data_IF_123742330809
#
_entry.id   IF_123742330809
#
_cell.length_a   1.000
_cell.length_b   1.000
_cell.length_c   1.000
_cell.angle_alpha   90.00
_cell.angle_beta   90.00
_cell.angle_gamma   90.00
#
_symmetry.space_group_name_H-M   'P 1'
#
loop_
_entity.id
_entity.type
_entity.pdbx_description
1 polymer ?
#
# COMPACT_ATOMS: atom_id res chain seq x y z
N UNK A 1 -6.08 40.29 17.15
CA UNK A 1 -5.86 39.85 15.94
C UNK A 1 -5.48 37.92 16.48
N UNK A 2 -6.37 36.98 16.80
CA UNK A 2 -5.74 35.96 17.13
C UNK A 2 -5.71 34.98 15.80
N UNK A 3 -4.14 34.70 15.68
CA UNK A 3 -3.82 33.85 14.40
C UNK A 3 -4.40 31.95 15.36
N UNK A 4 -4.65 31.34 14.24
CA UNK A 4 -5.19 30.32 15.08
C UNK A 4 -4.26 29.36 13.95
N UNK A 5 -3.13 28.57 15.34
CA UNK A 5 -2.49 27.61 15.09
C UNK A 5 -3.39 26.42 14.01
N UNK A 6 -2.95 25.73 13.03
CA UNK A 6 -3.48 24.42 12.51
C UNK A 6 -2.44 23.45 13.39
N UNK A 7 -3.64 22.70 13.97
CA UNK A 7 -3.23 21.51 15.10
C UNK A 7 -3.78 20.33 14.55
N UNK A 8 -1.94 19.55 13.34
CA UNK A 8 -2.32 18.29 12.94
C UNK A 8 -1.69 17.22 13.54
N UNK A 9 -1.40 17.42 14.68
CA UNK A 9 -0.01 16.80 15.25
C UNK A 9 -0.60 14.71 15.51
N UNK A 10 -1.75 14.60 14.32
CA UNK A 10 -1.70 13.13 14.51
C UNK A 10 -1.94 12.15 13.07
N UNK A 11 -1.44 12.64 12.18
CA UNK A 11 -1.00 12.30 11.01
C UNK A 11 0.22 10.96 10.84
N UNK A 12 1.40 11.31 12.00
CA UNK A 12 2.44 10.85 11.77
C UNK A 12 2.64 8.99 13.14
N UNK A 13 1.41 9.37 13.55
CA UNK A 13 1.26 8.01 14.25
C UNK A 13 1.51 7.07 13.48
N UNK A 14 2.52 6.32 13.04
CA UNK A 14 2.05 4.72 13.06
C UNK A 14 2.45 4.03 11.30
N UNK A 15 2.91 4.56 10.51
CA UNK A 15 3.18 3.93 9.51
C UNK A 15 4.30 2.53 9.59
N UNK A 16 3.67 1.30 10.34
CA UNK A 16 4.65 0.48 10.33
C UNK A 16 4.32 -0.58 8.89
N UNK A 17 5.64 -0.58 8.57
CA UNK A 17 5.55 -1.46 7.45
C UNK A 17 6.44 -2.32 7.48
N UNK A 18 6.11 -4.29 7.63
CA UNK A 18 6.88 -5.31 7.59
C UNK A 18 7.76 -5.30 6.69
N UNK A 19 9.01 -5.67 6.54
CA UNK A 19 10.06 -6.08 5.99
C UNK A 19 9.58 -7.83 4.95
N UNK A 20 9.27 -7.81 4.30
CA UNK A 20 8.99 -8.54 3.23
C UNK A 20 9.11 -9.92 4.05
N UNK A 21 10.80 -10.02 4.23
CA UNK A 21 11.28 -11.24 4.67
C UNK A 21 11.14 -11.61 5.89
N UNK A 22 10.37 -10.96 6.43
CA UNK A 22 9.75 -11.40 7.97
C UNK A 22 8.22 -11.80 7.90
N UNK A 23 7.61 -11.76 6.83
CA UNK A 23 6.47 -11.93 6.53
C UNK A 23 6.43 -13.46 5.73
N UNK A 24 5.21 -14.50 6.80
CA UNK A 24 4.74 -15.52 6.18
C UNK A 24 4.39 -15.61 5.11
N UNK A 25 4.48 -17.02 4.41
CA UNK A 25 3.86 -17.43 3.26
C UNK A 25 2.44 -16.97 2.77
N UNK A 26 1.91 -17.52 4.51
CA UNK A 26 0.26 -17.61 4.19
C UNK A 26 -0.12 -16.15 4.43
N UNK A 27 0.74 -15.07 5.28
CA UNK A 27 0.23 -13.52 5.19
C UNK A 27 0.26 -12.86 3.97
N UNK A 28 1.42 -13.22 3.47
CA UNK A 28 1.59 -12.57 1.58
C UNK A 28 0.48 -13.35 0.68
N UNK A 29 0.03 -14.80 0.90
CA UNK A 29 -1.16 -15.12 0.24
C UNK A 29 -2.36 -14.33 0.56
N UNK A 30 -2.40 -14.41 1.89
CA UNK A 30 -3.96 -14.21 1.93
C UNK A 30 -4.45 -12.28 2.15
N UNK A 31 -2.66 -11.60 1.81
CA UNK A 31 -2.95 -9.94 1.21
C UNK A 31 -3.04 -10.31 -0.41
N UNK A 32 -2.72 -11.04 -1.26
CA UNK A 32 -3.01 -10.79 -2.53
C UNK A 32 -4.22 -11.78 -3.12
N UNK A 33 -4.82 -12.40 -2.16
CA UNK A 33 -5.92 -13.30 -2.59
C UNK A 33 -7.27 -12.24 -2.89
N UNK A 34 -7.04 -10.84 -1.90
CA UNK A 34 -8.57 -9.89 -2.58
C UNK A 34 -8.16 -9.05 -4.11
N UNK A 35 -9.06 -8.98 -4.50
CA UNK A 35 -9.20 -8.17 -6.11
C UNK A 35 -8.77 -6.72 -5.60
N UNK A 36 -9.30 -6.58 -4.78
CA UNK A 36 -9.15 -4.56 -4.46
C UNK A 36 -7.60 -4.62 -4.35
N UNK A 37 -7.11 -5.23 -3.30
CA UNK A 37 -5.86 -5.20 -2.98
C UNK A 37 -5.13 -5.41 -4.30
N UNK A 38 -5.44 -6.54 -5.18
CA UNK A 38 -4.51 -6.54 -6.22
C UNK A 38 -4.48 -5.60 -7.35
N UNK A 39 -5.82 -4.94 -7.56
CA UNK A 39 -5.84 -3.73 -8.58
C UNK A 39 -4.89 -2.36 -7.53
N UNK A 40 -4.77 -2.10 -6.49
CA UNK A 40 -4.00 -0.97 -6.04
C UNK A 40 -2.43 -1.68 -6.29
N UNK A 41 -1.89 -2.59 -6.58
CA UNK A 41 -0.81 -3.15 -6.62
C UNK A 41 -0.35 -3.62 -8.31
N UNK A 42 -1.53 -3.42 -8.68
CA UNK A 42 -1.26 -3.32 -10.26
C UNK A 42 -1.35 -1.48 -10.54
N UNK A 43 -1.92 -0.68 -10.13
CA UNK A 43 -2.22 0.67 -10.29
C UNK A 43 -0.62 1.34 -9.82
N UNK A 44 -0.07 0.63 -8.53
CA UNK A 44 1.55 0.97 -7.99
C UNK A 44 2.13 0.80 -8.70
N UNK A 45 2.17 -0.92 -9.81
CA UNK A 45 3.09 -1.29 -10.40
C UNK A 45 3.62 -0.45 -12.26
N UNK A 46 2.19 0.23 -12.78
CA UNK A 46 1.95 0.96 -13.83
C UNK A 46 2.64 2.37 -13.21
N UNK A 47 3.44 2.93 -12.40
CA UNK A 47 3.23 4.48 -11.87
C UNK A 47 4.55 5.05 -11.34
N UNK A 48 5.91 5.35 -11.64
CA UNK A 48 6.77 5.78 -11.06
C UNK A 48 6.38 5.70 -9.61
N UNK A 49 7.47 5.38 -8.79
CA UNK A 49 7.41 5.01 -7.24
C UNK A 49 7.28 6.49 -6.96
N UNK A 50 6.32 6.65 -5.57
CA UNK A 50 5.93 7.62 -5.01
C UNK A 50 5.00 8.45 -5.36
N UNK A 51 4.55 8.51 -7.16
CA UNK A 51 3.59 9.35 -7.24
C UNK A 51 2.30 9.21 -6.77
N UNK A 52 1.96 8.30 -5.80
CA UNK A 52 0.00 7.73 -6.15
C UNK A 52 -0.09 7.88 -4.98
N UNK A 53 -0.69 8.93 -4.63
CA UNK A 53 -1.23 9.15 -3.14
C UNK A 53 -2.54 8.08 -3.01
N UNK A 54 -3.01 8.07 -1.44
CA UNK A 54 -3.80 7.29 -0.89
C UNK A 54 -5.44 7.73 -1.59
N UNK A 55 -5.52 9.07 -1.82
CA UNK A 55 -6.81 9.42 -2.81
C UNK A 55 -6.62 9.06 -3.32
N UNK A 56 -6.49 9.19 -4.78
CA UNK A 56 -6.13 9.14 -6.02
C UNK A 56 -6.30 7.72 -7.07
N UNK A 57 -6.46 6.65 -5.69
CA UNK A 57 -6.88 5.42 -5.99
C UNK A 57 -8.06 5.33 -6.70
N UNK A 58 -8.76 5.02 -7.80
CA UNK A 58 -10.12 4.60 -8.47
C UNK A 58 -10.24 3.03 -7.72
N UNK A 59 -10.92 3.19 -6.35
CA UNK A 59 -11.14 1.93 -5.95
C UNK A 59 -12.80 1.97 -5.53
N UNK A 60 -13.81 1.02 -5.78
CA UNK A 60 -15.05 0.78 -5.98
C UNK A 60 -15.62 0.32 -3.99
N UNK A 61 -14.64 1.16 -3.27
CA UNK A 61 -15.06 0.89 -1.78
C UNK A 61 -14.91 2.13 -1.41
N UNK A 62 -15.40 1.98 -0.04
CA UNK A 62 -15.37 3.64 1.08
C UNK A 62 -14.18 3.55 1.43
N UNK A 63 -13.81 4.81 1.80
CA UNK A 63 -12.30 5.48 2.29
C UNK A 63 -12.52 4.76 3.56
N UNK A 64 -12.85 4.09 4.98
CA UNK A 64 -13.00 3.39 5.97
C UNK A 64 -12.29 2.02 5.22
N UNK A 65 -12.90 0.87 4.31
CA UNK A 65 -12.31 -0.17 3.30
C UNK A 65 -10.77 -0.03 2.70
N UNK A 66 -11.18 1.32 1.99
CA UNK A 66 -9.77 1.64 1.81
C UNK A 66 -8.38 2.03 2.27
N UNK A 67 -8.55 2.50 4.05
CA UNK A 67 -7.61 2.01 4.68
C UNK A 67 -7.19 0.82 5.37
N UNK A 68 -7.99 0.22 5.68
CA UNK A 68 -7.96 -1.40 5.69
C UNK A 68 -6.78 -2.54 4.60
N UNK A 69 -7.32 -1.66 3.47
CA UNK A 69 -6.53 -2.40 2.10
C UNK A 69 -5.14 -1.60 2.52
N UNK A 70 -5.06 -0.89 2.81
CA UNK A 70 -3.70 -0.07 2.73
C UNK A 70 -2.92 -0.28 4.13
N UNK A 71 -3.16 -0.84 4.92
CA UNK A 71 -2.63 -1.26 6.21
C UNK A 71 -2.22 -2.75 5.93
N UNK A 72 -3.41 -3.82 5.59
CA UNK A 72 -2.87 -5.28 5.11
C UNK A 72 -1.95 -5.20 3.94
N UNK A 73 -1.64 -4.39 2.99
CA UNK A 73 -0.74 -4.36 2.17
C UNK A 73 0.74 -3.89 2.67
N UNK A 74 0.60 -2.47 3.70
CA UNK A 74 1.75 -2.62 4.55
C UNK A 74 2.56 -3.72 5.53
N UNK A 75 1.22 -4.26 6.04
CA UNK A 75 1.19 -5.27 6.83
C UNK A 75 2.23 -6.59 6.23
N UNK A 76 1.63 -6.77 5.32
CA UNK A 76 2.31 -8.05 3.69
C UNK A 76 3.90 -7.38 3.47
N UNK A 77 4.46 -6.19 4.00
CA UNK A 77 5.62 -5.88 2.92
C UNK A 77 5.44 -5.55 1.68
N UNK A 78 4.40 -5.43 0.94
CA UNK A 78 3.99 -5.27 0.17
C UNK A 78 4.55 -3.71 -0.80
N UNK A 79 3.52 -2.85 0.08
CA UNK A 79 4.15 -1.50 -0.10
C UNK A 79 4.75 -0.49 1.02
N UNK A 80 5.27 0.51 0.11
CA UNK A 80 5.26 1.69 1.35
C UNK A 80 4.77 2.73 1.35
N UNK A 81 4.60 3.48 2.20
CA UNK A 81 4.08 5.03 2.24
C UNK A 81 4.51 5.58 3.33
N UNK A 82 4.79 6.71 2.71
CA UNK A 82 5.43 8.09 3.44
C UNK A 82 4.53 9.44 3.45
N UNK A 83 4.37 10.21 4.31
CA UNK A 83 3.89 11.55 4.35
C UNK A 83 4.68 12.77 3.51
N UNK A 84 4.22 12.99 2.42
CA UNK A 84 4.69 14.60 1.93
C UNK A 84 3.48 15.35 1.52
N UNK A 85 3.67 16.69 2.72
CA UNK A 85 3.30 17.68 3.32
C UNK A 85 1.69 17.06 3.52
N UNK A 86 0.50 17.21 2.84
CA UNK A 86 -0.62 16.85 2.98
C UNK A 86 -0.93 15.38 2.23
N UNK A 87 -0.22 15.23 1.51
CA UNK A 87 -0.46 13.98 1.03
C UNK A 87 0.41 12.56 1.70
N UNK A 88 -0.10 11.75 1.39
CA UNK A 88 0.29 10.34 1.75
C UNK A 88 0.55 9.76 0.46
N UNK A 89 1.81 9.48 0.33
CA UNK A 89 2.35 8.55 -1.15
C UNK A 89 2.78 7.37 -0.94
N UNK A 90 2.61 6.37 -1.95
CA UNK A 90 2.49 4.72 -1.90
C UNK A 90 3.47 4.71 -3.00
N UNK A 91 4.33 3.63 -2.61
CA UNK A 91 4.90 2.59 -3.88
C UNK A 91 4.99 1.23 -3.21
N UNK A 92 5.03 0.31 -4.53
CA UNK A 92 5.09 -0.83 -4.46
C UNK A 92 6.85 -1.33 -3.99
N UNK A 93 6.77 -2.38 -3.57
CA UNK A 93 7.99 -2.90 -2.98
C UNK A 93 8.62 -4.26 -3.61
N UNK A 94 8.23 -3.51 -4.99
CA UNK A 94 8.63 -5.16 -5.87
C UNK A 94 10.07 -5.88 -5.88
N UNK A 95 11.13 -4.86 -5.26
CA UNK A 95 12.32 -5.76 -5.54
C UNK A 95 12.94 -6.35 -4.18
N UNK A 96 12.19 -5.90 -2.99
CA UNK A 96 12.72 -6.17 -1.72
C UNK A 96 11.21 -7.48 -1.43
N UNK A 97 10.35 -7.38 -2.03
CA UNK A 97 9.09 -8.27 -2.50
C UNK A 97 9.30 -9.65 -3.00
N UNK A 98 9.67 -9.72 -4.31
CA UNK A 98 10.68 -10.26 -5.28
C UNK A 98 11.51 -11.32 -4.21
N UNK A 99 12.67 -10.68 -3.72
CA UNK A 99 13.72 -11.30 -2.70
C UNK A 99 13.13 -12.21 -2.16
N UNK A 100 11.80 -11.93 -1.46
CA UNK A 100 11.48 -12.78 -0.46
C UNK A 100 11.02 -13.99 -0.75
N UNK A 101 9.71 -13.85 -2.08
CA UNK A 101 8.63 -14.70 -2.79
C UNK A 101 8.98 -14.65 -3.95
N UNK A 102 9.46 -15.12 -4.31
CA UNK A 102 9.97 -14.93 -6.07
C UNK A 102 9.02 -15.69 -7.03
N UNK A 103 8.42 -14.76 -7.66
CA UNK A 103 7.44 -15.19 -9.06
C UNK A 103 6.52 -14.82 -8.64
N UNK A 104 5.89 -14.33 -7.14
CA UNK A 104 4.45 -14.61 -6.92
C UNK A 104 3.68 -13.16 -7.09
N UNK A 105 4.78 -12.03 -6.93
CA UNK A 105 4.23 -11.03 -7.39
C UNK A 105 3.89 -10.95 -8.63
N UNK A 106 4.92 -11.23 -9.89
CA UNK A 106 4.42 -11.20 -11.40
C UNK A 106 3.19 -12.16 -11.54
N UNK A 107 3.17 -13.30 -10.87
CA UNK A 107 2.03 -14.22 -11.05
C UNK A 107 0.56 -13.56 -10.77
N UNK A 108 0.44 -12.63 -10.04
CA UNK A 108 -0.49 -12.10 -8.87
C UNK A 108 -0.88 -10.59 -10.08
N UNK A 109 0.42 -9.98 -10.66
CA UNK A 109 0.34 -9.01 -11.73
C UNK A 109 -0.55 -9.27 -13.17
N UNK A 110 0.26 -10.42 -13.53
CA UNK A 110 -0.05 -11.18 -14.80
C UNK A 110 -1.16 -11.22 -14.93
N UNK A 111 -2.32 -11.91 -13.85
CA UNK A 111 -3.78 -12.31 -13.77
C UNK A 111 -4.33 -11.01 -13.47
N UNK A 112 -5.68 -10.64 -14.43
CA UNK A 112 -6.53 -9.96 -14.22
C UNK A 112 -6.99 -10.12 -12.64
N UNK A 113 -7.64 -9.50 -12.16
CA UNK A 113 -8.98 -10.13 -10.98
C UNK A 113 -9.98 -11.12 -11.91
N UNK A 114 -11.17 -12.04 -11.09
CA UNK A 114 -12.12 -12.02 -12.08
C UNK A 114 -12.38 -10.41 -13.29
#
# INVERSE_FOLDING_TARGET
>A
MSVRQPSNTARARGLTHALPAAVSLQDALAAVADPVRRSILRELAAVPEWTKACGTFDLPVAKATRSHHFAVLRAAGLIEQRDEGPRRLNRLRRPEFDAAFPGLLDLVLSHPGP
#
